data_IF_613407486074
#
_entry.id   IF_613407486074
#
_cell.length_a   1.000
_cell.length_b   1.000
_cell.length_c   1.000
_cell.angle_alpha   90.00
_cell.angle_beta   90.00
_cell.angle_gamma   90.00
#
_symmetry.space_group_name_H-M   'P 1'
#
loop_
_entity.id
_entity.type
_entity.pdbx_description
1 polymer ?
#
# COMPACT_ATOMS: atom_id res chain seq x y z
N UNK A 1 7.18 -16.51 8.28
CA UNK A 1 8.10 -16.41 7.02
C UNK A 1 7.73 -15.39 6.28
N UNK A 2 8.24 -14.38 6.51
CA UNK A 2 7.98 -13.05 5.98
C UNK A 2 8.23 -13.17 4.14
N UNK A 3 7.50 -12.74 3.65
CA UNK A 3 7.58 -12.77 2.12
C UNK A 3 7.97 -11.30 1.76
N UNK A 4 9.43 -11.14 1.56
CA UNK A 4 9.60 -9.97 0.69
C UNK A 4 8.97 -9.67 -0.35
N UNK A 5 7.65 -8.96 -0.32
CA UNK A 5 6.85 -8.87 -2.13
C UNK A 5 8.11 -7.13 -2.02
N UNK A 6 8.71 -8.09 -3.50
CA UNK A 6 9.06 -7.49 -4.40
C UNK A 6 7.47 -6.67 -5.18
N UNK A 7 7.44 -5.93 -4.84
CA UNK A 7 6.31 -4.80 -6.25
C UNK A 7 6.58 -4.38 -6.95
N UNK A 8 5.96 -4.72 -7.97
CA UNK A 8 6.16 -4.29 -9.09
C UNK A 8 6.64 -2.56 -9.02
N UNK A 9 7.01 -1.62 -9.80
CA UNK A 9 6.84 -0.35 -10.39
C UNK A 9 5.45 0.00 -10.42
N UNK A 10 4.33 -0.43 -11.23
CA UNK A 10 3.10 0.05 -11.65
C UNK A 10 2.50 0.04 -9.99
N UNK A 11 2.90 -0.82 -9.01
CA UNK A 11 1.95 -1.50 -7.84
C UNK A 11 2.63 -0.16 -6.93
N UNK A 12 3.58 0.13 -6.73
CA UNK A 12 4.64 0.63 -6.08
C UNK A 12 3.92 2.20 -6.40
N UNK A 13 3.69 2.81 -8.12
CA UNK A 13 3.35 4.43 -8.34
C UNK A 13 1.53 4.13 -8.20
N UNK A 14 1.10 3.19 -7.88
CA UNK A 14 -0.29 3.09 -7.45
C UNK A 14 -0.82 3.38 -5.85
N UNK A 15 0.27 2.50 -4.86
CA UNK A 15 0.31 2.98 -3.68
C UNK A 15 0.58 4.14 -3.11
N UNK A 16 1.41 4.68 -4.36
CA UNK A 16 2.48 6.07 -3.95
C UNK A 16 1.42 7.65 -4.23
N UNK A 17 0.14 7.39 -5.25
CA UNK A 17 -0.73 7.93 -5.29
C UNK A 17 -2.29 8.15 -4.57
N UNK A 18 -1.92 6.71 -3.88
CA UNK A 18 -2.86 7.20 -2.50
C UNK A 18 -2.36 7.44 -1.46
N UNK A 19 -1.01 7.36 -0.82
CA UNK A 19 -0.73 7.88 0.23
C UNK A 19 -0.75 9.02 -0.03
N UNK A 20 -0.46 9.85 -1.67
CA UNK A 20 -0.28 11.48 -1.81
C UNK A 20 -1.94 11.66 -1.77
N UNK A 21 -2.48 11.58 -2.05
CA UNK A 21 -3.92 11.79 -1.62
C UNK A 21 -4.44 11.26 -0.13
N UNK A 22 -4.42 10.69 0.33
CA UNK A 22 -4.61 10.24 1.93
C UNK A 22 -3.76 9.51 2.80
N UNK A 23 -3.37 10.44 3.54
CA UNK A 23 -2.20 9.74 4.74
C UNK A 23 -2.94 8.58 5.24
N UNK A 24 -4.31 8.55 5.57
CA UNK A 24 -5.07 7.36 6.18
C UNK A 24 -5.88 7.14 5.56
N UNK A 25 -5.82 6.12 4.57
CA UNK A 25 -7.01 5.12 3.97
C UNK A 25 -7.80 4.41 4.35
N UNK A 26 -8.80 4.24 5.39
CA UNK A 26 -9.66 3.78 5.40
C UNK A 26 -9.68 2.62 5.10
N UNK A 27 -10.70 1.19 5.68
CA UNK A 27 -10.87 -0.37 5.51
C UNK A 27 -11.05 -0.31 4.03
N UNK A 28 -12.18 0.75 3.47
CA UNK A 28 -12.12 0.77 2.18
C UNK A 28 -10.94 1.07 0.93
N UNK A 29 -10.90 1.93 1.60
CA UNK A 29 -9.66 2.75 0.16
C UNK A 29 -8.32 1.20 0.53
N UNK A 30 -8.24 0.78 1.27
CA UNK A 30 -7.33 -0.53 1.35
C UNK A 30 -8.03 -1.82 0.54
N UNK A 31 -8.86 -2.00 0.90
CA UNK A 31 -9.77 -3.19 -0.41
C UNK A 31 -9.80 -2.99 -1.37
N UNK A 32 -9.87 -1.55 -2.03
CA UNK A 32 -9.67 -0.54 -3.33
C UNK A 32 -8.28 -0.99 -3.83
N UNK A 33 -7.31 -0.48 -3.15
CA UNK A 33 -5.97 -0.45 -3.34
C UNK A 33 -6.01 -2.31 -3.62
N UNK A 34 -5.79 -2.91 -2.96
CA UNK A 34 -5.90 -4.49 -2.66
C UNK A 34 -6.34 -4.66 -4.42
N UNK A 35 -7.41 -4.91 -4.45
CA UNK A 35 -8.38 -5.00 -5.74
C UNK A 35 -7.56 -4.56 -7.17
N UNK A 36 -6.85 -3.33 -7.22
CA UNK A 36 -6.79 -2.75 -8.17
C UNK A 36 -5.05 -3.06 -8.37
N UNK A 37 -4.01 -3.12 -7.41
CA UNK A 37 -3.11 -4.10 -7.66
C UNK A 37 -2.83 -5.47 -7.02
N UNK A 38 -3.76 -6.29 -7.09
CA UNK A 38 -3.55 -7.77 -7.24
C UNK A 38 -2.62 -8.14 -5.69
N UNK A 39 -2.45 -7.11 -4.76
CA UNK A 39 -2.01 -7.53 -3.28
C UNK A 39 -2.93 -7.77 -2.49
N UNK A 40 -2.43 -8.16 -1.31
CA UNK A 40 -3.62 -8.55 0.03
C UNK A 40 -3.29 -7.21 0.84
N UNK A 41 -4.59 -7.29 1.74
CA UNK A 41 -4.59 -5.83 2.30
C UNK A 41 -3.21 -5.75 3.13
N UNK A 42 -2.70 -7.22 3.66
CA UNK A 42 -2.09 -7.29 4.83
C UNK A 42 -0.47 -7.12 3.51
N UNK A 43 -0.14 -6.95 2.81
CA UNK A 43 0.46 -6.55 1.59
C UNK A 43 0.66 -4.66 1.39
N UNK A 44 -0.27 -4.01 1.23
CA UNK A 44 -1.15 -2.80 1.45
C UNK A 44 -0.88 -2.48 2.84
N UNK A 45 -1.25 -3.28 4.02
CA UNK A 45 -0.50 -2.15 5.20
C UNK A 45 0.66 -2.09 5.51
N UNK A 46 1.35 -3.62 5.19
CA UNK A 46 3.04 -3.10 5.22
C UNK A 46 2.92 -2.03 4.63
N UNK A 47 3.42 -1.62 3.50
CA UNK A 47 3.44 -1.33 2.40
C UNK A 47 3.21 0.92 3.19
N UNK A 48 1.93 0.72 3.73
CA UNK A 48 1.53 1.70 4.57
C UNK A 48 2.28 2.31 5.90
N UNK A 49 1.75 1.09 6.35
CA UNK A 49 2.96 1.31 7.72
C UNK A 49 4.57 1.47 7.62
N UNK A 50 5.50 0.81 6.38
CA UNK A 50 6.28 1.47 6.14
C UNK A 50 6.66 2.67 5.59
N UNK A 51 5.90 3.11 4.85
CA UNK A 51 5.97 4.50 4.02
C UNK A 51 5.32 5.52 5.20
N UNK A 52 4.31 5.15 5.92
CA UNK A 52 3.97 6.12 7.07
C UNK A 52 4.90 6.33 8.85
N UNK A 53 6.36 5.15 8.36
CA UNK A 53 7.30 5.64 9.34
C UNK A 53 8.03 6.24 9.12
N UNK A 54 8.57 6.52 7.93
CA UNK A 54 9.61 7.21 6.90
C UNK A 54 9.37 8.32 7.17
N UNK A 55 8.03 9.05 6.70
CA UNK A 55 7.53 10.28 6.70
C UNK A 55 7.16 10.88 7.95
N UNK A 56 7.55 10.67 9.12
CA UNK A 56 7.73 11.41 10.55
C UNK A 56 9.50 11.75 10.91
#
# INVERSE_FOLDING_TARGET
KRYRATFDKAQIFQMERVFLLNHYPDVAARSELSRRTGLSESQVQVSYTIKGKIGD
#
